data_IF_910954551111
#
_entry.id   IF_910954551111
#
_cell.length_a   1.000
_cell.length_b   1.000
_cell.length_c   1.000
_cell.angle_alpha   90.00
_cell.angle_beta   90.00
_cell.angle_gamma   90.00
#
_symmetry.space_group_name_H-M   'P 1'
#
loop_
_entity.id
_entity.type
_entity.pdbx_description
1 polymer ?
#
# COMPACT_ATOMS: atom_id res chain seq x y z
N UNK A 1 55.14 17.19 15.92
CA UNK A 1 54.92 15.69 15.99
C UNK A 1 55.43 14.76 17.11
N UNK A 2 55.89 15.54 17.95
CA UNK A 2 56.38 14.85 18.93
C UNK A 2 55.35 15.23 20.39
N UNK A 3 54.61 16.16 20.46
CA UNK A 3 53.72 16.96 21.62
C UNK A 3 52.32 15.88 21.92
N UNK A 4 52.57 14.95 20.89
CA UNK A 4 50.87 14.12 20.93
C UNK A 4 51.17 12.70 21.40
N UNK A 5 52.51 12.42 21.48
CA UNK A 5 53.59 11.25 21.85
C UNK A 5 53.69 11.56 23.33
N UNK A 6 53.69 12.65 23.99
CA UNK A 6 54.16 12.61 24.91
C UNK A 6 52.94 12.95 25.72
N UNK A 7 51.33 13.73 25.29
CA UNK A 7 50.18 13.54 26.20
C UNK A 7 49.59 12.43 26.06
N UNK A 8 49.78 11.27 25.26
CA UNK A 8 49.79 10.04 25.11
C UNK A 8 50.48 8.92 26.30
N UNK A 9 51.80 9.09 26.71
CA UNK A 9 52.35 8.76 27.26
C UNK A 9 51.75 9.22 28.59
N UNK A 10 51.50 10.66 29.11
CA UNK A 10 51.00 10.85 30.50
C UNK A 10 49.71 10.11 30.46
N UNK A 11 48.68 10.03 29.81
CA UNK A 11 47.37 9.33 30.02
C UNK A 11 47.69 8.20 29.86
N UNK A 12 48.68 7.25 29.66
CA UNK A 12 49.22 6.15 29.68
C UNK A 12 49.71 5.87 31.12
N UNK A 13 50.37 6.93 31.81
CA UNK A 13 51.13 6.81 33.12
C UNK A 13 49.76 7.21 34.17
N UNK A 14 48.81 7.87 34.20
CA UNK A 14 47.91 8.19 34.37
C UNK A 14 46.78 7.42 34.41
N UNK A 15 46.79 6.43 33.46
CA UNK A 15 46.18 5.31 33.69
C UNK A 15 46.55 3.65 33.93
N UNK A 16 48.24 3.59 34.04
CA UNK A 16 48.66 2.75 34.68
C UNK A 16 49.18 2.72 36.62
N UNK A 17 49.06 4.45 36.86
CA UNK A 17 48.61 4.49 38.26
C UNK A 17 47.06 4.09 39.03
N UNK A 18 46.01 4.71 38.03
CA UNK A 18 44.80 4.34 38.57
C UNK A 18 44.56 2.60 38.39
N UNK A 19 45.01 2.29 37.21
CA UNK A 19 44.79 0.59 37.44
C UNK A 19 45.44 -0.18 38.49
N UNK A 20 46.47 0.29 39.36
CA UNK A 20 47.21 -0.21 40.30
C UNK A 20 46.34 0.31 41.90
N UNK A 21 46.27 1.15 41.51
CA UNK A 21 45.02 1.84 42.72
C UNK A 21 43.71 0.92 42.72
N UNK A 22 43.03 0.60 41.59
CA UNK A 22 42.09 -0.33 41.38
C UNK A 22 42.07 -1.55 41.93
N UNK A 23 43.40 -2.04 41.54
CA UNK A 23 44.10 -3.47 41.74
C UNK A 23 44.18 -3.25 43.10
N UNK A 24 45.00 -2.84 44.15
CA UNK A 24 45.30 -2.43 45.81
C UNK A 24 43.79 -2.35 46.20
N UNK A 25 42.69 -1.77 45.82
CA UNK A 25 41.76 -1.15 46.66
C UNK A 25 40.85 -2.33 45.99
N UNK A 26 40.56 -3.26 45.38
CA UNK A 26 40.15 -4.78 45.22
C UNK A 26 41.10 -5.78 45.78
N UNK A 27 42.13 -5.69 46.57
CA UNK A 27 42.74 -6.83 47.35
C UNK A 27 42.33 -5.94 48.99
N UNK A 28 42.51 -4.63 49.18
CA UNK A 28 41.76 -4.68 50.57
C UNK A 28 40.70 -4.59 50.48
N UNK A 29 39.30 -4.13 49.92
CA UNK A 29 38.37 -4.71 49.54
C UNK A 29 37.98 -6.46 49.98
N UNK A 30 38.86 -7.03 49.76
CA UNK A 30 38.65 -8.54 50.02
C UNK A 30 39.32 -9.28 51.30
N UNK A 31 39.85 -8.19 51.91
CA UNK A 31 40.75 -8.87 53.51
C UNK A 31 39.61 -7.57 54.54
N UNK A 32 38.84 -6.85 54.09
CA UNK A 32 38.10 -5.83 55.19
C UNK A 32 36.54 -6.31 54.69
N UNK A 33 36.02 -6.37 56.40
CA UNK A 33 34.54 -6.55 57.20
C UNK A 33 33.62 -6.25 56.27
N UNK A 34 32.88 -6.94 56.02
CA UNK A 34 31.55 -6.67 54.96
C UNK A 34 30.92 -5.53 54.81
N UNK A 35 30.81 -4.42 55.55
CA UNK A 35 30.39 -3.10 56.07
C UNK A 35 31.70 -2.06 55.35
N UNK A 36 32.85 -2.44 55.16
CA UNK A 36 34.05 -1.36 55.24
C UNK A 36 34.29 -1.98 53.68
N UNK A 37 33.97 -3.31 53.49
CA UNK A 37 34.00 -3.85 51.85
C UNK A 37 33.12 -3.32 51.00
N UNK A 38 31.85 -3.10 51.53
CA UNK A 38 30.70 -2.25 50.47
C UNK A 38 31.33 -0.76 50.14
N UNK A 39 31.46 -0.14 51.34
CA UNK A 39 31.80 1.42 51.28
C UNK A 39 33.07 1.54 50.10
N UNK A 40 34.56 0.39 50.48
CA UNK A 40 35.80 0.50 49.69
C UNK A 40 34.96 -0.02 47.70
N UNK A 41 34.49 -1.11 47.95
CA UNK A 41 33.43 -1.32 45.96
C UNK A 41 32.87 -0.45 45.75
N UNK A 42 32.14 0.64 46.56
CA UNK A 42 31.71 2.28 45.70
C UNK A 42 32.50 3.23 44.93
N UNK A 43 33.85 2.89 46.07
CA UNK A 43 34.50 4.15 45.70
C UNK A 43 35.64 3.37 44.45
N UNK A 44 35.94 2.41 44.47
CA UNK A 44 36.59 1.14 43.30
C UNK A 44 35.51 1.33 42.12
N UNK A 45 34.26 1.78 42.16
CA UNK A 45 32.94 1.74 41.15
C UNK A 45 33.62 3.52 40.15
N UNK A 46 33.80 4.37 41.43
CA UNK A 46 33.82 5.49 40.76
C UNK A 46 35.71 5.74 40.19
N UNK A 47 36.38 4.98 40.51
CA UNK A 47 37.65 4.98 40.28
C UNK A 47 38.02 3.98 39.03
N UNK A 48 37.17 3.04 38.92
CA UNK A 48 36.85 2.29 37.42
C UNK A 48 36.15 3.27 36.26
N UNK A 49 34.99 4.05 36.58
CA UNK A 49 34.37 4.74 36.04
C UNK A 49 35.43 5.96 35.08
N UNK A 50 36.10 6.53 36.26
CA UNK A 50 37.63 7.67 35.97
C UNK A 50 38.39 6.93 35.13
N UNK A 51 38.68 5.54 35.18
CA UNK A 51 39.77 4.90 34.61
C UNK A 51 38.88 4.67 33.13
N UNK A 52 37.85 4.50 32.91
CA UNK A 52 37.10 4.45 31.37
C UNK A 52 37.29 5.98 30.81
N UNK A 53 37.00 6.92 31.51
CA UNK A 53 36.91 7.95 30.89
C UNK A 53 38.18 8.66 30.64
N UNK A 54 39.75 7.81 31.28
CA UNK A 54 41.17 8.43 30.34
C UNK A 54 41.40 7.18 29.42
N UNK A 55 40.83 5.99 29.16
CA UNK A 55 40.45 4.98 28.25
C UNK A 55 40.35 5.96 26.52
N UNK A 56 38.69 6.40 27.52
CA UNK A 56 38.08 7.13 26.11
C UNK A 56 38.82 8.17 26.04
N UNK A 57 39.45 8.93 26.29
CA UNK A 57 40.73 10.57 25.88
C UNK A 57 41.27 9.37 24.78
N UNK A 58 42.23 8.70 25.52
CA UNK A 58 43.12 7.84 24.96
C UNK A 58 43.17 7.15 23.57
N UNK A 59 41.26 6.62 23.42
CA UNK A 59 41.31 6.17 22.41
C UNK A 59 40.97 7.57 21.24
N UNK A 60 40.64 8.41 21.18
CA UNK A 60 40.46 10.01 20.93
C UNK A 60 41.71 10.37 20.19
N UNK A 61 42.89 10.09 21.05
CA UNK A 61 44.06 10.65 20.40
C UNK A 61 44.62 9.66 19.92
N UNK A 62 44.15 8.24 20.23
CA UNK A 62 45.25 6.91 19.03
C UNK A 62 44.39 7.20 17.44
N UNK A 63 42.78 7.93 17.50
CA UNK A 63 42.27 8.18 16.28
C UNK A 63 43.31 9.31 15.40
N UNK A 64 43.46 10.34 16.39
CA UNK A 64 44.25 11.64 16.10
C UNK A 64 45.59 11.39 15.17
N UNK A 65 46.17 10.29 15.37
CA UNK A 65 47.44 9.83 14.71
C UNK A 65 47.41 8.92 13.64
N UNK A 66 48.79 9.68 12.95
CA UNK A 66 48.90 8.32 11.30
C UNK A 66 48.63 6.53 11.63
N UNK A 67 48.63 6.69 10.36
CA UNK A 67 47.77 5.24 10.65
C UNK A 67 48.83 3.73 10.43
N UNK A 68 50.14 3.98 10.53
CA UNK A 68 51.16 3.40 11.27
C UNK A 68 51.03 3.07 13.23
N UNK A 69 51.29 4.44 13.69
CA UNK A 69 51.48 4.55 14.96
C UNK A 69 50.02 4.26 15.59
N UNK A 70 48.63 4.40 14.85
CA UNK A 70 47.33 4.51 14.84
C UNK A 70 46.94 2.51 15.54
N UNK A 71 47.81 1.93 14.82
CA UNK A 71 47.58 0.34 15.02
C UNK A 71 48.37 -0.15 15.98
N UNK A 72 49.53 0.42 16.20
CA UNK A 72 50.13 0.07 17.59
C UNK A 72 49.61 0.22 19.06
N UNK A 73 49.03 1.56 18.88
CA UNK A 73 48.23 2.62 20.05
C UNK A 73 47.04 1.95 19.96
N UNK A 74 46.44 1.56 19.46
CA UNK A 74 45.09 0.94 19.67
C UNK A 74 45.05 -0.49 20.28
N UNK A 75 46.56 -1.18 19.83
CA UNK A 75 46.36 -2.68 20.31
C UNK A 75 46.92 -2.56 22.03
N UNK A 76 47.60 -1.49 22.05
CA UNK A 76 47.59 -1.10 23.90
C UNK A 76 46.01 -0.90 24.30
N UNK A 77 45.64 0.20 23.61
CA UNK A 77 44.14 0.87 24.27
C UNK A 77 43.23 -0.56 24.60
N UNK A 78 43.39 -1.51 23.50
CA UNK A 78 42.59 -2.94 23.56
C UNK A 78 43.35 -4.22 24.57
N UNK A 79 44.28 -3.44 24.96
CA UNK A 79 45.01 -4.14 25.86
C UNK A 79 44.51 -3.91 27.35
N UNK A 80 44.68 -2.43 27.45
CA UNK A 80 44.26 -1.85 28.87
C UNK A 80 42.83 -1.71 29.01
N UNK A 81 41.90 -2.11 27.54
CA UNK A 81 40.80 -2.28 28.16
C UNK A 81 40.30 -3.72 28.75
N UNK A 82 41.42 -4.69 28.47
CA UNK A 82 40.73 -6.11 28.98
C UNK A 82 41.15 -5.88 30.22
N UNK A 83 42.41 -5.35 30.61
CA UNK A 83 42.34 -5.16 31.91
C UNK A 83 41.47 -4.53 32.69
N UNK A 84 41.15 -3.66 32.39
CA UNK A 84 39.74 -3.29 32.91
C UNK A 84 38.67 -4.06 32.97
N UNK A 85 38.69 -4.99 32.04
CA UNK A 85 37.52 -6.06 32.17
C UNK A 85 37.42 -6.99 33.17
N UNK A 86 38.85 -7.46 33.27
CA UNK A 86 39.25 -8.53 34.10
C UNK A 86 38.97 -7.74 35.85
N UNK A 87 39.45 -6.46 35.53
CA UNK A 87 39.28 -5.46 37.32
C UNK A 87 37.65 -5.72 37.62
N UNK A 88 37.00 -5.23 36.66
CA UNK A 88 35.72 -5.54 36.93
C UNK A 88 34.83 -6.68 36.80
N UNK A 89 35.37 -7.61 36.29
CA UNK A 89 35.08 -9.04 36.62
C UNK A 89 35.04 -9.38 38.26
N UNK A 90 36.53 -9.06 38.63
CA UNK A 90 37.16 -9.25 39.92
C UNK A 90 36.67 -7.87 40.76
N UNK A 91 35.37 -7.04 40.73
CA UNK A 91 34.96 -6.56 41.45
C UNK A 91 33.87 -6.90 41.64
N UNK A 92 32.90 -7.88 40.65
CA UNK A 92 31.51 -7.97 40.51
C UNK A 92 31.69 -9.41 41.28
N UNK A 93 32.26 -9.92 41.66
CA UNK A 93 32.89 -11.48 41.97
C UNK A 93 32.95 -10.96 43.65
N UNK A 94 33.96 -10.49 43.96
CA UNK A 94 33.95 -9.49 45.30
C UNK A 94 32.56 -9.23 45.70
N UNK A 95 31.85 -8.19 44.79
CA UNK A 95 30.42 -8.05 45.56
C UNK A 95 29.49 -8.89 45.43
N UNK A 96 29.19 -10.45 45.12
CA UNK A 96 28.75 -11.03 44.55
C UNK A 96 28.91 -11.76 46.09
N UNK A 97 30.18 -12.31 46.20
CA UNK A 97 30.89 -13.09 47.73
C UNK A 97 30.31 -12.34 48.95
N UNK A 98 29.60 -10.68 49.20
CA UNK A 98 29.04 -10.08 50.16
C UNK A 98 28.00 -10.34 49.90
N UNK A 99 26.83 -10.36 49.00
CA UNK A 99 25.33 -10.27 48.86
C UNK A 99 25.07 -11.95 49.16
N UNK A 100 26.32 -13.11 49.25
CA UNK A 100 25.93 -14.53 49.49
C UNK A 100 26.12 -14.93 50.30
N UNK A 101 26.93 -13.56 51.63
CA UNK A 101 27.41 -13.79 52.93
C UNK A 101 26.44 -13.11 53.80
N UNK A 102 25.81 -12.01 53.40
CA UNK A 102 24.55 -11.38 53.64
C UNK A 102 22.79 -12.11 53.52
N UNK A 103 23.11 -12.69 52.26
CA UNK A 103 21.89 -13.05 51.78
C UNK A 103 21.85 -14.60 52.51
N UNK A 104 22.57 -15.48 52.97
CA UNK A 104 22.99 -16.31 54.14
C UNK A 104 22.45 -16.15 54.93
N UNK A 105 22.88 -15.22 55.68
CA UNK A 105 22.46 -14.70 57.29
C UNK A 105 21.34 -14.07 57.05
N UNK A 106 21.12 -14.11 56.27
CA UNK A 106 19.39 -13.26 56.33
C UNK A 106 18.61 -14.73 55.98
N UNK A 107 18.80 -15.72 55.33
CA UNK A 107 17.97 -16.98 55.19
C UNK A 107 18.19 -17.78 56.18
N UNK A 108 19.47 -17.87 57.16
CA UNK A 108 19.22 -18.76 58.39
C UNK A 108 19.08 -17.76 59.47
N UNK A 109 18.10 -16.75 59.79
CA UNK A 109 17.60 -16.71 60.64
C UNK A 109 18.84 -16.08 61.86
N UNK A 110 20.17 -15.93 61.58
CA UNK A 110 20.69 -16.05 62.56
C UNK A 110 21.54 -14.63 63.10
N UNK A 111 21.07 -13.64 62.13
CA UNK A 111 21.48 -12.02 61.98
C UNK A 111 20.82 -11.24 62.98
N UNK A 112 20.01 -11.49 64.31
CA UNK A 112 19.75 -10.79 65.20
C UNK A 112 20.17 -11.24 66.24
N UNK A 113 20.25 -10.44 67.02
CA UNK A 113 20.39 -10.45 69.25
C UNK A 113 18.89 -10.74 69.72
N UNK A 114 19.23 -12.08 70.45
CA UNK A 114 17.95 -12.79 70.81
C UNK A 114 17.14 -12.07 72.26
N UNK A 115 17.73 -11.03 72.49
CA UNK A 115 16.67 -9.54 73.57
C UNK A 115 16.10 -8.91 73.05
N UNK A 116 15.22 -8.55 71.73
CA UNK A 116 14.63 -7.24 71.87
C UNK A 116 13.07 -7.65 71.57
N UNK A 117 12.69 -8.90 71.86
CA UNK A 117 12.14 -9.82 70.66
C UNK A 117 10.35 -9.14 70.71
N UNK A 118 9.86 -7.97 71.23
CA UNK A 118 8.53 -7.60 71.16
C UNK A 118 8.34 -6.18 70.34
N UNK A 119 9.16 -5.23 70.24
CA UNK A 119 9.15 -4.05 69.45
C UNK A 119 9.71 -4.28 67.86
N UNK A 120 10.71 -5.03 67.48
CA UNK A 120 11.57 -5.18 66.62
C UNK A 120 10.37 -6.30 65.29
N UNK A 121 9.70 -6.93 66.73
CA UNK A 121 8.55 -8.23 65.84
C UNK A 121 7.20 -7.53 65.41
N UNK A 122 6.44 -6.69 66.20
CA UNK A 122 5.40 -5.72 65.77
C UNK A 122 6.06 -4.56 64.23
N UNK A 123 7.49 -4.00 64.48
CA UNK A 123 7.53 -3.47 63.36
C UNK A 123 7.86 -4.28 62.19
N UNK A 124 8.29 -5.67 62.04
CA UNK A 124 8.54 -6.13 61.13
C UNK A 124 7.05 -7.20 60.14
N UNK A 125 6.18 -7.07 61.26
CA UNK A 125 4.63 -7.79 61.18
C UNK A 125 4.19 -6.19 60.66
N UNK A 126 4.02 -4.83 61.08
CA UNK A 126 3.48 -4.03 60.02
C UNK A 126 3.67 -3.28 59.02
N UNK A 127 5.41 -3.55 58.62
CA UNK A 127 5.86 -3.67 57.36
C UNK A 127 5.60 -4.56 56.71
N UNK A 128 5.19 -5.99 57.43
CA UNK A 128 4.68 -7.00 56.17
C UNK A 128 3.38 -6.71 55.95
N UNK A 129 2.20 -6.24 56.79
CA UNK A 129 1.10 -6.03 56.32
C UNK A 129 0.80 -4.45 55.65
N UNK A 130 2.10 -3.92 55.68
CA UNK A 130 1.91 -2.70 54.88
C UNK A 130 2.21 -3.03 53.87
N UNK A 131 3.39 -4.17 53.12
CA UNK A 131 4.04 -4.91 51.90
C UNK A 131 2.35 -5.83 51.84
N UNK A 132 1.54 -6.49 52.36
CA UNK A 132 0.51 -7.43 52.02
C UNK A 132 -0.65 -6.19 51.53
N UNK A 133 -0.62 -4.72 51.97
CA UNK A 133 -1.82 -4.37 51.32
C UNK A 133 -1.65 -3.57 50.23
N UNK A 134 -0.23 -3.19 50.19
CA UNK A 134 0.67 -2.64 49.05
C UNK A 134 -0.15 -3.85 47.52
N UNK A 135 0.56 -5.03 48.04
CA UNK A 135 -0.03 -5.99 47.13
C UNK A 135 -0.85 -6.22 46.78
N UNK A 136 -2.10 -6.19 47.69
CA UNK A 136 -3.45 -6.06 47.65
C UNK A 136 -4.42 -5.34 46.72
N UNK A 137 -3.98 -3.47 47.00
CA UNK A 137 -3.99 -2.93 45.88
C UNK A 137 -3.83 -2.90 44.76
N UNK A 138 -2.48 -3.35 44.36
CA UNK A 138 -1.98 -3.74 43.40
C UNK A 138 -2.41 -4.71 42.37
N UNK A 139 -3.02 -5.66 43.42
CA UNK A 139 -3.56 -6.91 42.97
C UNK A 139 -5.07 -6.48 42.01
N UNK A 140 -5.88 -5.31 43.61
CA UNK A 140 -7.18 -4.90 42.90
C UNK A 140 -6.67 -3.50 41.54
N UNK A 141 -5.60 -3.25 41.75
CA UNK A 141 -5.36 -2.36 40.09
C UNK A 141 -4.98 -3.50 38.97
N UNK A 142 -4.50 -4.83 39.03
CA UNK A 142 -4.32 -5.51 37.75
C UNK A 142 -5.65 -5.82 37.73
N UNK A 143 -7.01 -5.99 38.25
CA UNK A 143 -7.89 -6.76 38.20
C UNK A 143 -8.50 -6.18 37.60
N UNK A 144 -8.54 -5.04 38.05
CA UNK A 144 -9.22 -3.68 37.16
C UNK A 144 -9.06 -3.86 35.96
N UNK A 145 -7.64 -3.66 35.78
CA UNK A 145 -7.27 -3.29 34.75
C UNK A 145 -7.36 -4.60 33.54
N UNK A 146 -7.30 -5.50 34.38
CA UNK A 146 -7.67 -7.00 33.13
C UNK A 146 -9.12 -6.65 32.86
N UNK A 147 -10.21 -6.43 33.49
CA UNK A 147 -11.38 -6.21 32.86
C UNK A 147 -11.39 -5.17 32.11
N UNK A 148 -10.87 -3.97 32.26
CA UNK A 148 -11.02 -3.27 31.07
C UNK A 148 -10.09 -3.60 29.95
N UNK A 149 -9.27 -4.57 29.60
CA UNK A 149 -8.82 -5.36 28.61
C UNK A 149 -9.31 -6.57 28.30
N UNK A 150 -10.10 -6.77 28.91
CA UNK A 150 -11.30 -7.76 28.85
C UNK A 150 -12.55 -7.43 28.01
N UNK A 151 -12.66 -6.31 28.07
CA UNK A 151 -13.74 -5.12 27.44
C UNK A 151 -13.49 -5.05 26.33
N UNK A 152 -11.79 -4.38 25.92
CA UNK A 152 -11.39 -3.86 24.57
C UNK A 152 -11.44 -4.89 24.17
N UNK A 153 -11.08 -5.96 24.58
CA UNK A 153 -10.89 -7.82 24.02
C UNK A 153 -12.10 -8.23 22.98
N UNK A 154 -13.24 -7.94 24.19
CA UNK A 154 -14.64 -8.39 23.57
C UNK A 154 -15.28 -7.28 22.63
N UNK A 155 -15.04 -6.18 22.36
CA UNK A 155 -15.06 -5.29 21.75
C UNK A 155 -14.15 -5.76 20.23
N UNK A 156 -12.94 -5.48 20.16
CA UNK A 156 -12.25 -5.55 18.95
C UNK A 156 -12.47 -7.21 18.30
N UNK A 157 -12.89 -8.10 19.35
CA UNK A 157 -13.67 -9.05 18.32
C UNK A 157 -15.28 -8.87 18.19
N UNK A 158 -15.68 -8.02 18.50
CA UNK A 158 -16.92 -7.58 17.80
C UNK A 158 -16.98 -6.85 16.54
N UNK A 159 -16.07 -5.80 16.79
CA UNK A 159 -15.58 -5.30 15.58
C UNK A 159 -14.74 -5.96 14.44
N UNK A 160 -13.90 -7.04 14.84
CA UNK A 160 -13.72 -7.83 13.51
C UNK A 160 -14.72 -9.31 12.95
N UNK A 161 -15.63 -9.31 13.94
CA UNK A 161 -16.76 -10.13 13.59
C UNK A 161 -17.51 -9.34 12.29
N UNK A 162 -17.75 -7.60 12.97
CA UNK A 162 -18.83 -6.82 11.76
C UNK A 162 -18.59 -6.78 10.83
N UNK A 163 -16.85 -6.75 10.99
CA UNK A 163 -15.79 -6.28 9.53
C UNK A 163 -15.97 -7.42 8.71
N UNK A 164 -15.88 -8.53 9.10
CA UNK A 164 -16.21 -10.45 8.62
C UNK A 164 -17.42 -10.08 7.72
N UNK A 165 -18.35 -10.01 8.56
CA UNK A 165 -19.57 -9.86 7.96
C UNK A 165 -19.72 -9.05 6.50
N UNK A 166 -19.30 -7.65 6.91
CA UNK A 166 -19.15 -6.74 5.84
C UNK A 166 -18.47 -6.94 4.94
N UNK A 167 -17.14 -7.77 4.88
CA UNK A 167 -16.16 -8.66 4.00
C UNK A 167 -17.54 -9.47 3.00
N UNK A 168 -18.01 -10.11 3.51
CA UNK A 168 -18.64 -11.61 3.44
C UNK A 168 -19.97 -11.19 2.27
N UNK A 169 -20.96 -9.79 2.73
CA UNK A 169 -22.02 -9.21 1.96
C UNK A 169 -21.36 -8.49 0.41
N UNK A 170 -20.17 -7.77 1.02
CA UNK A 170 -19.39 -7.20 -0.25
C UNK A 170 -18.92 -8.54 -1.15
N UNK A 171 -18.87 -9.14 -0.70
CA UNK A 171 -18.07 -10.71 -1.57
C UNK A 171 -19.14 -11.19 -2.55
N UNK A 172 -20.39 -11.24 -1.72
CA UNK A 172 -21.44 -11.90 -2.36
C UNK A 172 -22.22 -10.89 -2.96
N UNK A 173 -22.36 -9.42 -3.03
CA UNK A 173 -22.66 -8.79 -3.66
C UNK A 173 -21.97 -8.28 -5.14
N UNK A 174 -20.78 -8.69 -5.10
CA UNK A 174 -19.66 -8.70 -5.85
C UNK A 174 -20.04 -10.45 -7.01
N UNK A 175 -19.83 -10.91 -6.24
CA UNK A 175 -20.56 -12.04 -7.14
C UNK A 175 -21.61 -12.40 -7.09
N UNK A 176 -22.50 -12.05 -6.92
CA UNK A 176 -23.73 -11.30 -7.72
C UNK A 176 -24.02 -10.43 -8.86
N UNK A 177 -22.98 -9.59 -8.92
CA UNK A 177 -22.92 -8.55 -9.86
C UNK A 177 -21.93 -9.39 -11.07
N UNK A 178 -21.05 -9.47 -10.43
CA UNK A 178 -20.42 -10.43 -11.72
C UNK A 178 -20.99 -11.49 -12.28
N UNK A 179 -21.74 -12.73 -11.85
CA UNK A 179 -22.11 -13.71 -12.78
C UNK A 179 -23.54 -12.98 -13.25
N UNK A 180 -24.48 -12.19 -12.13
CA UNK A 180 -25.91 -11.69 -12.66
C UNK A 180 -25.47 -10.74 -14.32
N UNK A 181 -24.95 -9.87 -14.22
CA UNK A 181 -24.92 -8.41 -15.20
C UNK A 181 -23.74 -9.22 -16.57
N UNK A 182 -23.14 -9.95 -16.35
CA UNK A 182 -22.24 -10.41 -17.15
C UNK A 182 -23.19 -11.56 -18.16
N UNK A 183 -23.83 -12.63 -17.01
CA UNK A 183 -24.97 -13.18 -18.14
C UNK A 183 -26.01 -12.37 -18.87
N UNK A 184 -26.56 -11.88 -17.87
CA UNK A 184 -27.88 -10.50 -18.61
C UNK A 184 -27.40 -9.87 -19.88
N UNK A 185 -25.60 -9.41 -20.01
CA UNK A 185 -24.83 -8.76 -20.73
C UNK A 185 -24.47 -9.99 -22.16
N UNK A 186 -24.43 -10.74 -21.61
CA UNK A 186 -23.98 -12.28 -22.64
C UNK A 186 -25.49 -12.42 -23.23
N UNK A 187 -26.59 -12.33 -22.54
CA UNK A 187 -27.60 -12.79 -22.95
C UNK A 187 -28.45 -11.50 -24.12
N UNK A 188 -27.96 -9.98 -23.36
CA UNK A 188 -28.19 -8.99 -24.51
C UNK A 188 -27.30 -9.17 -25.40
N UNK A 189 -26.29 -9.83 -25.71
CA UNK A 189 -25.62 -9.73 -26.97
C UNK A 189 -25.62 -10.87 -27.96
N UNK A 190 -26.15 -11.85 -27.18
CA UNK A 190 -27.01 -12.67 -28.48
C UNK A 190 -28.15 -12.42 -28.53
N UNK A 191 -28.78 -12.08 -28.06
CA UNK A 191 -29.89 -11.34 -28.31
C UNK A 191 -30.15 -10.43 -29.67
N UNK A 192 -28.68 -9.55 -29.53
CA UNK A 192 -28.70 -8.82 -30.69
C UNK A 192 -27.91 -9.20 -31.52
N UNK A 193 -27.16 -10.28 -31.83
CA UNK A 193 -26.60 -11.07 -32.53
C UNK A 193 -27.26 -11.86 -33.78
N UNK A 194 -28.38 -12.36 -32.54
CA UNK A 194 -29.29 -13.28 -33.35
C UNK A 194 -30.32 -12.41 -34.23
N UNK A 195 -30.49 -10.91 -33.81
CA UNK A 195 -31.67 -10.11 -34.33
C UNK A 195 -30.76 -9.57 -35.49
N UNK A 196 -29.57 -9.17 -35.61
CA UNK A 196 -28.68 -8.49 -36.75
C UNK A 196 -28.94 -9.31 -37.63
N UNK A 197 -28.16 -10.89 -37.33
CA UNK A 197 -27.83 -11.75 -38.30
C UNK A 197 -29.53 -11.90 -39.03
N UNK A 198 -30.24 -12.09 -38.11
CA UNK A 198 -31.99 -12.82 -39.29
C UNK A 198 -32.42 -11.67 -39.45
N UNK A 199 -32.46 -10.29 -38.91
CA UNK A 199 -33.03 -9.04 -39.65
C UNK A 199 -32.24 -8.67 -41.00
N UNK A 200 -30.50 -8.67 -41.13
CA UNK A 200 -29.82 -8.45 -41.73
C UNK A 200 -30.03 -8.68 -43.26
N UNK A 201 -30.20 -10.14 -43.13
CA UNK A 201 -30.50 -11.10 -44.05
C UNK A 201 -31.72 -10.81 -44.78
N UNK A 202 -32.88 -10.84 -44.31
CA UNK A 202 -33.61 -10.98 -44.56
C UNK A 202 -34.00 -9.49 -45.25
N UNK A 203 -33.43 -8.23 -44.10
CA UNK A 203 -33.91 -7.00 -45.15
C UNK A 203 -32.93 -6.68 -46.53
N UNK A 204 -31.96 -7.58 -46.52
CA UNK A 204 -31.21 -7.50 -47.85
C UNK A 204 -31.72 -8.21 -48.60
N UNK A 205 -32.19 -9.59 -48.67
CA UNK A 205 -32.79 -10.18 -49.54
C UNK A 205 -34.23 -9.43 -49.95
N UNK A 206 -34.65 -8.68 -48.69
CA UNK A 206 -35.90 -8.39 -49.47
C UNK A 206 -35.57 -6.91 -50.66
N UNK A 207 -35.20 -6.60 -49.68
CA UNK A 207 -34.36 -5.28 -51.05
C UNK A 207 -33.62 -5.72 -51.90
N UNK A 208 -33.13 -6.73 -51.75
CA UNK A 208 -32.39 -7.12 -53.24
C UNK A 208 -33.82 -8.01 -53.91
N UNK A 209 -34.63 -8.24 -53.78
CA UNK A 209 -36.18 -8.84 -54.34
C UNK A 209 -36.79 -7.72 -54.58
N UNK A 210 -37.15 -6.77 -54.08
CA UNK A 210 -37.46 -5.24 -54.29
C UNK A 210 -37.03 -4.35 -55.63
N UNK A 211 -35.09 -4.56 -55.29
CA UNK A 211 -35.03 -3.95 -56.99
C UNK A 211 -35.02 -4.71 -58.43
N UNK A 212 -34.95 -6.33 -57.49
CA UNK A 212 -34.50 -6.94 -59.35
C UNK A 212 -36.53 -6.79 -59.64
N UNK A 213 -37.31 -6.47 -59.04
CA UNK A 213 -38.77 -6.48 -59.43
C UNK A 213 -39.28 -4.95 -59.84
N UNK A 214 -38.33 -4.10 -59.12
CA UNK A 214 -38.24 -2.67 -59.71
C UNK A 214 -37.91 -2.14 -61.16
N UNK A 215 -36.75 -2.97 -61.66
CA UNK A 215 -35.84 -3.68 -62.88
C UNK A 215 -36.64 -4.22 -63.82
N UNK A 216 -37.57 -5.41 -63.04
CA UNK A 216 -38.10 -5.78 -64.10
C UNK A 216 -39.63 -5.15 -64.92
N UNK A 217 -39.97 -3.96 -63.61
CA UNK A 217 -41.17 -2.94 -63.98
C UNK A 217 -41.18 -1.73 -65.15
N UNK A 218 -39.61 -1.56 -64.84
CA UNK A 218 -39.11 -0.76 -65.59
C UNK A 218 -38.95 -0.75 -67.19
N UNK A 219 -38.77 -2.48 -67.31
CA UNK A 219 -38.90 -2.90 -68.79
C UNK A 219 -40.13 -3.25 -69.35
N UNK A 220 -41.73 -2.63 -68.65
CA UNK A 220 -43.02 -2.54 -68.76
C UNK A 220 -43.58 -1.23 -69.55
N UNK A 221 -42.87 -0.21 -68.49
CA UNK A 221 -43.34 1.24 -69.14
C UNK A 221 -42.65 1.66 -69.99
N UNK A 222 -41.63 0.82 -71.17
CA UNK A 222 -41.38 1.42 -72.22
C UNK A 222 -42.97 0.94 -73.53
N UNK A 223 -43.81 0.63 -73.13
CA UNK A 223 -45.13 0.53 -74.04
C UNK A 223 -45.47 1.82 -73.91
N UNK A 224 -45.91 2.22 -72.94
CA UNK A 224 -46.84 3.52 -72.72
C UNK A 224 -46.60 4.78 -73.17
N UNK A 225 -44.97 5.14 -73.17
CA UNK A 225 -44.53 6.09 -74.03
C UNK A 225 -44.22 6.00 -75.85
N UNK A 226 -44.32 4.41 -76.28
CA UNK A 226 -44.29 4.08 -78.11
C UNK A 226 -45.70 4.44 -78.07
N UNK A 227 -46.64 4.01 -77.05
CA UNK A 227 -48.20 4.29 -77.45
C UNK A 227 -48.50 5.43 -77.74
N UNK A 228 -47.89 6.93 -76.64
CA UNK A 228 -48.24 8.29 -77.15
C UNK A 228 -47.45 8.65 -78.07
N UNK A 229 -46.32 8.43 -78.24
CA UNK A 229 -45.50 8.41 -79.32
C UNK A 229 -46.24 8.38 -80.98
N UNK A 230 -46.99 7.20 -81.16
CA UNK A 230 -47.58 6.93 -82.25
C UNK A 230 -49.41 7.99 -82.93
N UNK A 231 -49.72 7.80 -81.11
CA UNK A 231 -51.09 9.24 -80.91
C UNK A 231 -50.71 10.42 -81.56
N UNK A 232 -49.68 11.02 -81.03
CA UNK A 232 -49.23 12.58 -81.94
C UNK A 232 -48.78 12.45 -83.42
N UNK A 233 -48.20 11.02 -83.84
CA UNK A 233 -47.28 10.86 -85.28
C UNK A 233 -49.24 11.34 -85.92
N UNK A 234 -50.11 10.27 -85.48
CA UNK A 234 -51.12 9.86 -86.29
C UNK A 234 -52.07 11.35 -85.94
N UNK A 235 -52.18 12.69 -85.13
CA UNK A 235 -52.43 13.86 -85.22
C UNK A 235 -52.24 14.66 -86.40
N UNK A 236 -50.88 14.50 -86.30
CA UNK A 236 -49.85 14.90 -87.07
C UNK A 236 -50.27 14.90 -88.91
N UNK A 237 -50.06 13.52 -88.88
CA UNK A 237 -50.55 13.18 -90.30
C UNK A 237 -51.93 13.37 -91.38
N UNK A 238 -53.09 13.31 -90.06
CA UNK A 238 -54.42 13.97 -90.60
C UNK A 238 -54.55 15.19 -91.19
N UNK A 239 -53.76 16.37 -90.31
CA UNK A 239 -53.89 17.46 -90.56
C UNK A 239 -53.07 17.75 -91.18
N UNK A 240 -51.91 17.24 -91.84
CA UNK A 240 -51.29 16.88 -93.11
C UNK A 240 -52.21 16.87 -94.22
N UNK A 241 -53.47 15.99 -94.38
CA UNK A 241 -53.90 15.09 -95.33
C UNK A 241 -55.06 16.06 -95.81
N UNK A 242 -55.82 16.89 -94.73
CA UNK A 242 -57.01 17.96 -94.75
C UNK A 242 -56.37 19.26 -95.67
N UNK A 243 -55.33 19.67 -95.30
CA UNK A 243 -54.47 20.73 -95.95
C UNK A 243 -54.39 20.40 -97.52
N UNK A 244 -53.91 19.12 -97.88
CA UNK A 244 -54.06 19.15 -99.05
C UNK A 244 -55.39 18.96 -100.07
N UNK A 245 -56.34 18.06 -99.55
CA UNK A 245 -58.12 18.26 -99.59
C UNK A 245 -58.28 19.57 -100.31
N UNK A 246 -58.48 21.12 -99.17
CA UNK A 246 -58.27 22.16 -99.14
C UNK A 246 -57.99 22.43 -100.16
N UNK A 247 -56.08 22.23 -100.71
CA UNK A 247 -55.28 23.33 -101.73
C UNK A 247 -56.42 22.39 -103.19
N UNK A 248 -56.71 21.22 -103.30
CA UNK A 248 -57.06 20.91 -104.25
C UNK A 248 -58.60 21.41 -104.68
N UNK A 249 -59.49 21.41 -103.69
CA UNK A 249 -60.57 22.30 -103.65
C UNK A 249 -60.61 23.96 -104.21
N UNK A 250 -59.80 24.65 -103.88
CA UNK A 250 -59.55 26.09 -104.21
C UNK A 250 -58.93 25.98 -105.68
N UNK A 251 -58.12 25.08 -106.28
CA UNK A 251 -57.19 24.81 -107.36
C UNK A 251 -58.53 24.90 -108.18
N UNK A 252 -59.50 23.06 -108.06
CA UNK A 252 -60.47 23.17 -108.51
C UNK A 252 -62.13 24.39 -108.85
N UNK A 253 -61.78 24.97 -107.67
CA UNK A 253 -63.02 26.01 -107.52
C UNK A 253 -62.45 27.21 -109.12
N UNK A 254 -61.04 27.91 -108.84
CA UNK A 254 -60.64 28.34 -109.63
C UNK A 254 -60.63 28.18 -111.59
N UNK A 255 -59.97 26.78 -111.31
CA UNK A 255 -59.82 26.02 -112.67
C UNK A 255 -62.16 25.85 -113.70
N UNK A 256 -62.81 25.90 -112.50
CA UNK A 256 -64.19 26.25 -112.70
C UNK A 256 -64.46 27.62 -113.07
N UNK A 257 -64.43 28.14 -112.70
CA UNK A 257 -64.43 29.96 -112.98
C UNK A 257 -63.96 30.16 -114.14
N UNK A 258 -62.25 29.88 -114.09
CA UNK A 258 -61.55 30.14 -115.94
C UNK A 258 -62.68 29.97 -116.82
N UNK A 259 -62.87 28.10 -117.14
CA UNK A 259 -64.04 27.21 -117.87
C UNK A 259 -65.41 28.64 -117.77
N UNK A 260 -66.15 28.95 -116.81
CA UNK A 260 -66.87 29.62 -116.85
C UNK A 260 -66.77 31.23 -117.50
N UNK A 261 -65.68 31.35 -117.31
CA UNK A 261 -65.63 33.19 -117.60
C UNK A 261 -65.70 32.74 -119.45
N UNK A 262 -65.08 31.90 -119.75
CA UNK A 262 -64.55 31.17 -121.16
C UNK A 262 -65.96 31.07 -122.08
N UNK A 263 -66.65 29.93 -121.25
CA UNK A 263 -67.68 29.51 -121.98
C UNK A 263 -69.12 30.82 -121.93
N UNK A 264 -69.22 31.83 -121.03
CA UNK A 264 -69.97 33.37 -121.08
C UNK A 264 -69.13 34.37 -122.04
N UNK A 265 -68.19 33.78 -122.47
CA UNK A 265 -66.97 34.80 -123.75
C UNK A 265 -67.23 33.99 -125.06
N UNK A 266 -67.75 32.97 -125.04
CA UNK A 266 -68.09 32.04 -126.44
C UNK A 266 -69.27 31.90 -126.89
N UNK A 267 -70.22 32.28 -126.33
CA UNK A 267 -71.57 32.14 -126.52
C UNK A 267 -72.21 33.55 -126.36
#
# INVERSE_FOLDING_TARGET
MDDVTALFNQYENEYCNKSTDISRKITTASTLGAEAKRKKLVEVDVDIKEADTIIKKMDNEARSVAPDRQKQLQNKVKEYKADLASLKEQLQKARSTTSDFEAGRAELGLGMDYASSSAAQRDRMLSATAKLEQSDERLKQGKALLAETEAIGASVLGQLQAQRETIQRSRDTLAGVNNGDLRKAEATLKTMNKRELGTGILANLHSQRETIVRSRDTLHGADDNITKARKILSSMSKRMLQNKLIMFGIIGTLLAAIILIIYFKAK
#
